data_IF_677550831688
#
_entry.id   IF_677550831688
#
_cell.length_a   1.000
_cell.length_b   1.000
_cell.length_c   1.000
_cell.angle_alpha   90.00
_cell.angle_beta   90.00
_cell.angle_gamma   90.00
#
_symmetry.space_group_name_H-M   'P 1'
#
loop_
_entity.id
_entity.type
_entity.pdbx_description
1 polymer ?
#
# COMPACT_ATOMS: atom_id res chain seq x y z
N UNK A 1 -8.13 -3.14 20.02
CA UNK A 1 -8.56 -1.54 19.92
C UNK A 1 -8.70 -0.72 21.25
N UNK A 2 -9.74 -1.70 22.72
CA UNK A 2 -9.16 -0.49 24.06
C UNK A 2 -7.49 -0.28 24.67
N UNK A 3 -6.20 -1.66 24.30
CA UNK A 3 -5.63 -1.33 24.16
C UNK A 3 -4.84 -0.19 23.61
N UNK A 4 -5.18 -0.15 22.27
CA UNK A 4 -4.59 1.39 21.75
C UNK A 4 -4.91 2.76 22.06
N UNK A 5 -6.19 2.75 22.35
CA UNK A 5 -6.82 3.95 22.98
C UNK A 5 -6.06 4.18 24.49
N UNK A 6 -6.15 3.25 24.84
CA UNK A 6 -5.21 3.27 26.17
C UNK A 6 -4.17 3.65 26.05
N UNK A 7 -3.09 2.79 25.58
CA UNK A 7 -2.06 3.52 25.07
C UNK A 7 -1.79 5.00 24.25
N UNK A 8 -2.01 4.95 23.68
CA UNK A 8 -2.71 6.72 23.05
C UNK A 8 -2.84 7.32 24.28
N UNK A 9 -3.89 7.87 25.23
CA UNK A 9 -3.88 8.42 26.27
C UNK A 9 -2.85 8.14 27.05
N UNK A 10 -1.83 7.46 27.44
CA UNK A 10 -0.84 6.87 28.21
C UNK A 10 0.88 7.82 27.25
N UNK A 11 0.55 7.77 26.23
CA UNK A 11 1.78 8.62 25.47
C UNK A 11 1.37 10.02 25.14
N UNK A 12 0.21 10.34 25.16
CA UNK A 12 -0.78 12.05 24.59
C UNK A 12 -0.20 13.14 25.68
N UNK A 13 1.11 12.62 26.85
CA UNK A 13 1.04 14.09 27.38
C UNK A 13 2.41 14.65 27.61
N UNK A 14 3.13 14.46 26.53
CA UNK A 14 4.59 14.83 26.26
C UNK A 14 5.23 14.46 25.00
N UNK A 15 4.81 13.96 23.90
CA UNK A 15 5.53 13.98 22.52
C UNK A 15 4.09 13.78 21.38
N UNK A 16 3.80 15.18 20.71
CA UNK A 16 2.97 15.64 19.74
C UNK A 16 3.35 14.25 18.56
N UNK A 17 4.05 13.79 18.28
CA UNK A 17 4.95 12.78 16.81
C UNK A 17 4.51 11.59 17.21
N UNK A 18 4.58 11.30 18.85
CA UNK A 18 3.78 10.17 19.43
C UNK A 18 2.32 9.65 19.12
N UNK A 19 1.72 10.87 19.23
CA UNK A 19 -0.01 11.00 19.14
C UNK A 19 -0.13 10.31 17.67
N UNK A 20 0.55 11.36 16.81
CA UNK A 20 0.28 11.28 15.81
C UNK A 20 0.70 10.04 14.92
N UNK A 21 2.07 9.17 15.55
CA UNK A 21 2.22 8.20 14.90
C UNK A 21 0.78 6.79 15.69
N UNK A 22 0.74 6.89 16.76
CA UNK A 22 -0.62 6.32 17.42
C UNK A 22 -1.94 6.69 16.91
N UNK A 23 -2.45 7.31 16.40
CA UNK A 23 -3.55 7.59 15.51
C UNK A 23 -3.46 7.03 14.27
N UNK A 24 -2.14 7.35 13.61
CA UNK A 24 -2.44 6.62 12.23
C UNK A 24 -2.27 5.19 11.94
N UNK A 25 -1.82 4.41 13.30
CA UNK A 25 -1.72 3.35 13.72
C UNK A 25 -3.10 2.43 13.84
N UNK A 26 -3.75 3.04 14.86
CA UNK A 26 -5.09 3.14 15.33
C UNK A 26 -6.21 2.69 13.75
N UNK A 27 -5.87 4.27 13.06
CA UNK A 27 -6.51 4.13 11.50
C UNK A 27 -6.30 3.08 10.58
N UNK A 28 -5.33 2.89 10.30
CA UNK A 28 -4.56 1.73 9.79
C UNK A 28 -5.32 0.09 10.08
N UNK A 29 -5.20 0.03 11.79
CA UNK A 29 -5.87 -1.24 11.90
C UNK A 29 -7.53 -0.99 12.54
N UNK A 30 -7.80 -0.23 12.28
CA UNK A 30 -9.14 -0.03 12.11
C UNK A 30 -9.78 -0.33 10.85
N UNK A 31 -9.17 0.18 9.89
CA UNK A 31 -9.86 0.01 8.52
C UNK A 31 -9.48 -1.39 7.82
N UNK A 32 -8.26 -2.02 8.32
CA UNK A 32 -7.99 -3.41 8.43
C UNK A 32 -9.02 -4.64 8.38
N UNK A 33 -9.50 -4.32 9.89
CA UNK A 33 -10.22 -5.03 10.54
C UNK A 33 -11.99 -4.76 10.31
N UNK A 34 -12.19 -3.12 9.09
CA UNK A 34 -13.80 -3.25 8.76
C UNK A 34 -13.96 -3.73 7.65
N UNK A 35 -12.52 -3.88 6.76
CA UNK A 35 -12.59 -4.00 5.33
C UNK A 35 -12.61 -5.12 4.86
N UNK A 36 -12.49 -6.30 5.88
CA UNK A 36 -11.68 -7.32 5.48
C UNK A 36 -12.96 -8.63 4.69
N UNK A 37 -14.23 -8.33 5.16
CA UNK A 37 -15.37 -8.86 4.53
C UNK A 37 -15.94 -8.03 3.09
N UNK A 38 -14.67 -7.19 3.12
CA UNK A 38 -15.67 -6.59 1.29
C UNK A 38 -15.46 -7.08 0.20
N UNK A 39 -15.89 -7.31 -0.86
CA UNK A 39 -15.04 -7.69 -2.11
C UNK A 39 -14.40 -7.34 -2.54
N UNK A 40 -14.97 -5.91 -2.88
CA UNK A 40 -14.55 -4.41 -3.11
C UNK A 40 -14.77 -3.27 -2.08
N UNK A 41 -13.76 -2.18 -2.44
CA UNK A 41 -14.10 -0.69 -1.75
C UNK A 41 -13.61 0.16 -2.96
N UNK A 42 -14.49 1.92 -2.47
CA UNK A 42 -13.82 2.75 -3.01
C UNK A 42 -12.33 3.39 -3.11
N UNK A 43 -12.11 3.57 -4.32
CA UNK A 43 -11.07 3.99 -4.60
C UNK A 43 -10.39 4.91 -3.88
N UNK A 44 -11.11 6.09 -3.02
CA UNK A 44 -11.42 7.07 -2.27
C UNK A 44 -10.71 6.27 -0.95
N UNK A 45 -11.67 4.98 -0.39
CA UNK A 45 -11.35 4.30 1.14
C UNK A 45 -9.79 4.18 1.13
N UNK A 46 -9.55 3.31 0.01
CA UNK A 46 -7.87 3.17 -0.51
C UNK A 46 -7.21 3.79 -0.10
N UNK A 47 -7.40 5.16 -0.75
CA UNK A 47 -6.54 6.21 -0.64
C UNK A 47 -6.42 6.77 0.57
N UNK A 48 -7.54 7.07 1.15
CA UNK A 48 -7.64 7.96 2.49
C UNK A 48 -6.80 6.59 3.55
N UNK A 49 -7.11 5.11 3.64
CA UNK A 49 -6.29 4.37 4.16
C UNK A 49 -4.86 4.27 3.99
N UNK A 50 -4.43 4.58 3.08
CA UNK A 50 -3.20 4.65 2.37
C UNK A 50 -2.27 5.61 2.99
N UNK A 51 -2.66 6.56 2.52
CA UNK A 51 -2.08 7.75 3.95
C UNK A 51 -1.57 7.32 4.42
N UNK A 52 -2.25 7.38 6.30
CA UNK A 52 -1.98 6.93 7.48
C UNK A 52 -0.78 6.03 7.46
N UNK A 53 -0.85 4.85 6.54
CA UNK A 53 -0.12 3.78 6.18
C UNK A 53 1.72 3.88 5.86
N UNK A 54 1.54 4.81 4.88
CA UNK A 54 2.27 5.63 4.10
C UNK A 54 3.30 6.65 5.32
N UNK A 55 2.61 7.32 6.51
CA UNK A 55 3.19 7.82 7.40
C UNK A 55 4.06 7.23 8.34
N UNK A 56 3.48 5.89 8.73
CA UNK A 56 4.48 4.67 9.47
C UNK A 56 5.29 4.54 8.79
N UNK A 57 5.35 3.64 7.68
CA UNK A 57 6.80 3.28 6.48
C UNK A 57 7.35 4.43 6.40
N UNK A 58 6.74 5.59 6.07
CA UNK A 58 8.53 6.53 6.53
C UNK A 58 9.16 7.40 7.74
N UNK A 59 8.47 6.60 9.07
CA UNK A 59 8.77 6.87 10.10
C UNK A 59 10.01 5.29 10.03
N UNK A 60 9.42 4.22 9.82
CA UNK A 60 10.11 2.94 9.61
C UNK A 60 11.70 3.05 8.85
N UNK A 61 11.41 3.93 8.29
CA UNK A 61 12.58 4.23 6.81
C UNK A 61 12.59 5.44 6.26
N UNK A 62 13.11 6.29 7.46
CA UNK A 62 13.64 7.75 7.65
C UNK A 62 14.58 7.91 6.34
N UNK A 63 14.50 8.78 5.15
CA UNK A 63 14.95 8.98 3.99
C UNK A 63 14.90 8.15 3.97
N UNK A 64 14.83 6.67 3.36
CA UNK A 64 15.32 5.86 2.34
C UNK A 64 13.95 4.86 2.01
N UNK A 65 12.85 5.64 2.18
CA UNK A 65 11.71 5.36 1.00
C UNK A 65 10.50 6.63 1.00
N UNK A 66 10.60 6.54 -0.71
CA UNK A 66 9.50 7.93 -1.25
C UNK A 66 8.54 7.25 -1.83
N UNK A 67 6.99 7.34 -1.34
CA UNK A 67 6.16 7.24 -1.93
C UNK A 67 5.69 8.18 -2.48
N UNK A 68 5.28 8.41 -3.68
CA UNK A 68 4.59 9.54 -4.39
C UNK A 68 3.01 8.49 -5.00
N UNK A 69 1.78 9.52 -4.72
CA UNK A 69 0.97 9.05 -5.06
C UNK A 69 0.10 10.03 -5.62
N UNK A 70 -0.24 10.02 -6.91
CA UNK A 70 -0.79 10.83 -8.10
C UNK A 70 -2.13 10.11 -8.62
N UNK A 71 -2.95 10.18 -8.10
CA UNK A 71 -4.60 9.68 -8.30
C UNK A 71 -5.51 10.83 -8.67
N UNK A 72 -5.80 10.65 -10.11
CA UNK A 72 -6.46 11.98 -10.43
C UNK A 72 -8.13 12.08 -9.77
N UNK A 73 -8.54 12.82 -9.27
CA UNK A 73 -9.76 13.03 -8.69
C UNK A 73 -11.21 12.05 -8.73
N UNK A 74 -11.18 11.88 -10.60
CA UNK A 74 -12.38 11.30 -11.74
C UNK A 74 -11.93 9.80 -11.10
N UNK A 75 -11.22 9.21 -11.14
CA UNK A 75 -10.84 8.37 -10.30
C UNK A 75 -11.35 7.67 -9.49
N UNK A 76 -11.41 8.62 -8.16
CA UNK A 76 -12.01 8.42 -6.66
C UNK A 76 -13.23 7.83 -6.41
N UNK A 77 -13.81 7.43 -7.34
CA UNK A 77 -15.28 7.00 -7.49
C UNK A 77 -15.18 5.36 -7.80
N UNK A 78 -14.29 4.80 -8.83
CA UNK A 78 -14.12 3.64 -8.94
C UNK A 78 -13.75 2.75 -8.02
N UNK A 79 -14.05 1.30 -8.11
CA UNK A 79 -13.56 0.15 -6.96
C UNK A 79 -12.78 0.02 -7.11
N UNK A 80 -11.77 -1.32 -6.35
CA UNK A 80 -10.71 -2.01 -6.35
C UNK A 80 -10.91 -3.39 -4.78
N UNK A 81 -9.79 -3.72 -4.89
CA UNK A 81 -9.93 -4.86 -4.13
C UNK A 81 -9.53 -4.32 -3.01
N UNK A 82 -9.89 -4.10 -1.59
CA UNK A 82 -9.26 -3.83 -0.38
C UNK A 82 -8.01 -4.20 -0.58
N UNK A 83 -7.19 -3.58 0.32
CA UNK A 83 -5.46 -3.91 0.70
C UNK A 83 -4.77 -3.54 -0.46
N UNK A 84 -5.65 -3.82 -1.63
CA UNK A 84 -4.66 -4.01 -2.89
C UNK A 84 -3.08 -2.94 -3.01
N UNK A 85 -3.40 -1.79 -2.41
CA UNK A 85 -2.41 -1.09 -2.52
C UNK A 85 -1.47 -1.12 -1.28
N UNK A 86 -1.53 -1.35 -0.53
CA UNK A 86 -0.84 -1.70 0.94
C UNK A 86 -0.01 -2.98 0.90
N UNK A 87 -0.66 -4.41 -0.16
CA UNK A 87 -0.22 -5.51 -0.34
C UNK A 87 1.13 -5.21 -1.47
N UNK A 88 1.22 -4.22 -2.24
CA UNK A 88 1.99 -3.92 -3.53
C UNK A 88 2.83 -3.08 -3.19
N UNK A 89 2.60 -2.15 -1.93
CA UNK A 89 3.49 -1.41 -1.52
C UNK A 89 4.70 -2.35 -0.40
N UNK A 90 4.41 -2.85 0.45
CA UNK A 90 5.00 -4.21 1.08
C UNK A 90 5.73 -5.06 0.03
N UNK A 91 5.23 -5.75 -0.99
CA UNK A 91 5.66 -6.39 -2.12
C UNK A 91 7.34 -5.30 -2.23
N UNK A 92 7.30 -4.37 -2.64
CA UNK A 92 8.13 -3.57 -3.16
C UNK A 92 9.08 -3.51 -2.27
N UNK A 93 8.78 -3.03 -1.15
CA UNK A 93 9.62 -3.15 0.04
C UNK A 93 10.28 -4.37 0.17
N UNK A 94 9.61 -5.19 0.54
CA UNK A 94 10.32 -6.77 1.00
C UNK A 94 11.22 -7.37 -0.05
N UNK A 95 10.71 -6.62 -0.87
CA UNK A 95 11.75 -7.56 -2.48
C UNK A 95 13.09 -7.01 -2.98
N UNK A 96 13.48 -5.26 -2.44
CA UNK A 96 13.83 -4.49 -3.04
C UNK A 96 15.54 -3.85 -1.09
N UNK A 97 16.39 -3.38 -1.50
CA UNK A 97 16.80 -2.68 -0.56
C UNK A 97 15.86 -1.38 -0.51
N UNK A 98 16.28 -1.20 1.24
CA UNK A 98 15.44 0.21 1.48
C UNK A 98 16.64 0.74 2.45
N UNK A 99 17.15 1.95 1.64
CA UNK A 99 18.60 2.47 2.58
C UNK A 99 18.54 3.74 2.23
N UNK A 100 19.47 4.93 3.13
CA UNK A 100 19.35 5.91 2.39
C UNK A 100 20.54 6.16 1.55
N UNK A 101 21.21 5.23 1.21
CA UNK A 101 22.48 5.20 -0.12
C UNK A 101 21.76 4.63 -1.26
N UNK A 102 20.60 4.10 -1.28
CA UNK A 102 19.83 3.06 -1.99
C UNK A 102 17.95 3.30 -2.10
N UNK A 103 17.71 4.85 -1.99
CA UNK A 103 16.15 4.76 -1.63
C UNK A 103 15.58 4.05 -2.43
N UNK A 104 14.04 3.53 -1.71
CA UNK A 104 13.49 2.61 -2.69
C UNK A 104 12.29 3.63 -3.31
N UNK A 105 12.03 4.08 -4.09
CA UNK A 105 11.06 4.86 -5.02
C UNK A 105 10.07 4.11 -5.57
N UNK A 106 8.93 4.36 -4.47
CA UNK A 106 7.19 3.83 -4.93
C UNK A 106 6.42 4.99 -5.24
N UNK A 107 5.98 4.90 -6.85
CA UNK A 107 5.19 5.40 -7.82
C UNK A 107 3.64 4.93 -7.88
N UNK A 108 2.23 6.01 -7.58
CA UNK A 108 1.27 5.34 -7.49
C UNK A 108 0.71 6.43 -8.49
N UNK A 109 -0.23 5.71 -9.78
CA UNK A 109 -0.97 6.47 -10.22
C UNK A 109 -1.87 5.70 -10.64
N UNK A 110 -2.55 6.13 -11.91
CA UNK A 110 -3.84 5.94 -12.76
C UNK A 110 -3.24 5.99 -14.03
N UNK A 111 -3.17 4.98 -14.85
CA UNK A 111 -3.03 4.83 -16.26
C UNK A 111 -4.16 5.24 -17.24
N UNK A 112 -3.95 5.26 -18.81
CA UNK A 112 -5.35 5.45 -19.63
C UNK A 112 -6.00 4.28 -19.96
N UNK A 113 -5.51 3.20 -19.14
CA UNK A 113 -6.33 2.03 -19.47
C UNK A 113 -7.69 1.65 -18.32
N UNK A 114 -7.74 2.74 -17.59
CA UNK A 114 -8.35 2.67 -16.06
C UNK A 114 -7.74 1.98 -15.35
N UNK A 115 -6.58 1.77 -14.80
CA UNK A 115 -5.56 0.56 -14.31
C UNK A 115 -4.92 1.61 -13.22
N UNK A 116 -5.48 1.24 -11.86
CA UNK A 116 -4.45 1.72 -10.88
C UNK A 116 -2.83 1.30 -10.90
N UNK A 117 -1.78 1.70 -10.90
CA UNK A 117 -0.81 1.15 -11.42
C UNK A 117 0.52 1.22 -10.02
N UNK A 118 0.67 0.54 -9.13
CA UNK A 118 2.21 0.70 -8.71
C UNK A 118 3.37 0.34 -9.13
N UNK A 119 4.54 1.27 -9.11
CA UNK A 119 5.59 1.13 -10.13
C UNK A 119 6.55 1.24 -8.69
N UNK A 120 7.78 0.51 -8.95
CA UNK A 120 9.23 0.95 -8.01
C UNK A 120 10.27 0.56 -9.10
N UNK A 121 11.59 1.44 -8.30
CA UNK A 121 12.87 1.23 -8.89
C UNK A 121 12.79 -0.30 -8.38
N UNK A 122 13.88 -0.88 -9.48
CA UNK A 122 14.30 -2.08 -9.10
C UNK A 122 15.85 -2.05 -8.46
N UNK A 123 15.77 -3.12 -7.01
CA UNK A 123 17.44 -2.85 -6.34
C UNK A 123 17.50 -4.24 -5.66
N UNK A 124 17.24 -5.47 -6.17
CA UNK A 124 16.84 -6.20 -5.74
C UNK A 124 17.55 -6.74 -4.61
N UNK A 125 17.08 -7.74 -3.14
CA UNK A 125 17.93 -8.30 -2.02
C UNK A 125 18.48 -9.09 -2.80
N UNK A 126 19.87 -9.40 -2.04
CA UNK A 126 20.53 -10.57 -2.98
C UNK A 126 19.96 -11.94 -2.06
N UNK A 127 19.13 -11.62 -0.93
CA UNK A 127 19.24 -12.83 0.33
C UNK A 127 17.29 -12.70 0.53
N UNK A 128 16.13 -12.75 -0.78
CA UNK A 128 14.88 -12.84 -0.75
C UNK A 128 14.44 -14.00 0.19
N UNK A 129 14.00 -13.44 1.59
CA UNK A 129 12.80 -14.82 1.98
C UNK A 129 12.76 -15.05 1.22
N UNK A 130 11.90 -16.70 0.77
CA UNK A 130 10.73 -17.27 -0.32
C UNK A 130 9.70 -16.82 -0.15
N UNK A 131 9.73 -15.98 -0.86
CA UNK A 131 8.33 -15.48 -1.23
C UNK A 131 7.61 -16.53 -1.62
N UNK A 132 6.35 -16.37 -0.99
CA UNK A 132 5.67 -17.46 -1.30
C UNK A 132 4.31 -17.28 -2.69
N UNK A 133 5.00 -16.29 -3.30
CA UNK A 133 4.10 -15.68 -4.34
C UNK A 133 2.70 -14.99 -3.56
N UNK A 134 2.32 -15.71 -2.74
CA UNK A 134 0.56 -15.64 -1.97
C UNK A 134 0.14 -14.35 -2.34
N UNK A 135 1.03 -13.33 -2.10
CA UNK A 135 0.34 -11.95 -1.98
C UNK A 135 -0.46 -11.76 -3.52
N UNK A 136 0.51 -11.75 -4.61
CA UNK A 136 0.34 -11.47 -5.56
C UNK A 136 -0.87 -12.09 -6.31
N UNK A 137 -0.77 -13.41 -6.13
CA UNK A 137 -1.53 -14.36 -6.78
C UNK A 137 -3.10 -14.18 -5.64
N UNK A 138 -3.27 -13.88 -4.96
CA UNK A 138 -3.95 -13.66 -3.29
C UNK A 138 -4.90 -12.43 -4.50
N UNK A 139 -4.48 -11.03 -4.79
CA UNK A 139 -4.69 -10.02 -5.31
C UNK A 139 -5.49 -10.96 -7.05
N UNK A 140 -4.66 -11.09 -7.88
CA UNK A 140 -5.17 -11.75 -8.70
C UNK A 140 -6.20 -12.83 -8.68
N UNK A 141 -6.56 -13.44 -7.71
CA UNK A 141 -7.52 -14.05 -7.60
C UNK A 141 -8.99 -13.31 -7.43
N UNK A 142 -8.52 -12.81 -6.71
CA UNK A 142 -9.67 -11.68 -6.03
C UNK A 142 -10.57 -10.84 -7.35
N UNK A 143 -9.30 -10.20 -7.69
CA UNK A 143 -9.72 -9.69 -8.67
C UNK A 143 -10.27 -9.96 -10.23
N UNK A 144 -9.63 -11.43 -10.53
CA UNK A 144 -10.45 -12.70 -11.26
C UNK A 144 -12.06 -12.93 -10.87
N UNK A 145 -12.30 -12.99 -10.23
CA UNK A 145 -13.70 -13.23 -8.80
C UNK A 145 -14.15 -12.40 -9.30
N UNK A 146 -13.81 -11.01 -8.60
CA UNK A 146 -14.75 -10.02 -8.64
C UNK A 146 -14.89 -9.12 -10.16
N UNK A 147 -14.31 -9.20 -10.87
CA UNK A 147 -14.30 -8.10 -12.13
C UNK A 147 -14.33 -9.01 -13.06
N UNK A 148 -13.73 -10.64 -13.34
CA UNK A 148 -13.32 -11.11 -14.88
C UNK A 148 -12.18 -10.40 -15.26
N UNK A 149 -11.64 -9.58 -14.71
CA UNK A 149 -10.15 -9.01 -15.33
C UNK A 149 -9.00 -9.38 -14.78
N UNK A 150 -8.13 -9.18 -14.93
CA UNK A 150 -6.44 -9.86 -14.05
C UNK A 150 -5.68 -8.62 -14.00
N UNK A 151 -4.68 -8.67 -13.12
CA UNK A 151 -3.59 -8.06 -13.28
C UNK A 151 -2.52 -7.63 -14.00
N UNK A 152 -1.98 -7.05 -14.14
CA UNK A 152 -0.75 -7.01 -14.97
C UNK A 152 0.58 -6.88 -14.66
N UNK A 153 1.77 -7.32 -14.86
CA UNK A 153 2.87 -7.24 -14.02
C UNK A 153 3.99 -6.94 -15.43
N UNK A 154 4.78 -5.66 -14.99
CA UNK A 154 5.75 -5.35 -16.01
C UNK A 154 6.97 -5.71 -15.36
N UNK A 155 8.05 -6.21 -15.32
CA UNK A 155 9.46 -5.65 -15.24
C UNK A 155 10.70 -6.10 -16.11
N UNK A 156 11.42 -4.76 -16.11
CA UNK A 156 12.60 -4.19 -16.85
C UNK A 156 14.03 -4.75 -15.91
N UNK A 157 14.71 -3.84 -16.61
CA UNK A 157 16.17 -3.71 -15.78
C UNK A 157 16.09 -2.81 -14.54
N UNK A 158 14.95 -1.86 -14.44
CA UNK A 158 15.49 -0.81 -13.51
C UNK A 158 14.16 -0.53 -12.76
N UNK A 159 12.69 -0.86 -13.21
CA UNK A 159 11.76 -1.15 -12.39
C UNK A 159 10.40 -2.43 -12.41
N UNK A 160 9.85 -2.37 -11.41
CA UNK A 160 9.01 -3.43 -11.64
C UNK A 160 7.77 -2.44 -11.17
N UNK A 161 6.54 -3.12 -11.76
CA UNK A 161 4.96 -2.27 -11.83
C UNK A 161 4.25 -3.93 -12.01
N UNK A 162 3.09 -3.20 -11.44
CA UNK A 162 2.13 -3.89 -11.27
C UNK A 162 0.56 -3.41 -11.51
N UNK A 163 -0.11 -3.38 -12.53
CA UNK A 163 -1.64 -2.48 -12.97
C UNK A 163 -2.95 -3.41 -12.44
N UNK A 164 -3.69 -2.78 -11.69
CA UNK A 164 -4.63 -3.45 -11.06
C UNK A 164 -5.64 -2.45 -12.23
N UNK A 165 -6.73 -3.20 -12.88
CA UNK A 165 -7.83 -3.20 -13.23
C UNK A 165 -8.91 -2.33 -12.22
N UNK A 166 -9.19 -0.95 -12.54
CA UNK A 166 -10.17 -0.79 -12.05
C UNK A 166 -11.78 -1.13 -12.23
N UNK A 167 -12.53 -1.25 -11.46
CA UNK A 167 -13.80 -1.68 -10.78
C UNK A 167 -14.85 -1.12 -10.86
N UNK A 168 -15.69 -0.72 -11.96
CA UNK A 168 -16.77 -0.13 -12.48
C UNK A 168 -17.92 -0.34 -12.27
#
# INVERSE_FOLDING_TARGET
>A
FNNLNVFSGLVIKENPEANEFVEAFANVYRHILNTQHDEVVGLRTEVDFIQPYIFLLKKRFPGSLNINLDIPEQYLAAQVVPGGLQMLIENAIKHNIVSKKYPLLIEISVNGMDCLVVKNNLQLKEVVEPSTQIGLNNIRQRIELTSGKTITIVQDADSFSVSLPLIT
#
